data_IF_951526025537
#
_entry.id   IF_951526025537
#
_cell.length_a   1.000
_cell.length_b   1.000
_cell.length_c   1.000
_cell.angle_alpha   90.00
_cell.angle_beta   90.00
_cell.angle_gamma   90.00
#
_symmetry.space_group_name_H-M   'P 1'
#
loop_
_entity.id
_entity.type
_entity.pdbx_description
1 polymer ?
#
# COMPACT_ATOMS: atom_id res chain seq x y z
N UNK A 1 -3.97 -9.47 -17.78
CA UNK A 1 -4.05 -8.14 -17.03
C UNK A 1 -4.05 -7.64 -16.18
N UNK A 2 -3.26 -7.41 -15.88
CA UNK A 2 -2.78 -6.34 -14.47
C UNK A 2 -3.55 -5.47 -13.63
N UNK A 3 -4.42 -5.34 -12.30
CA UNK A 3 -4.18 -4.23 -12.25
C UNK A 3 -3.52 -3.26 -11.52
N UNK A 4 -2.53 -3.67 -11.13
CA UNK A 4 -0.92 -3.09 -10.91
C UNK A 4 0.17 -3.95 -11.23
N UNK A 5 0.92 -3.05 -12.24
CA UNK A 5 1.76 -4.13 -12.94
C UNK A 5 3.27 -4.38 -12.32
N UNK A 6 4.11 -5.79 -12.26
CA UNK A 6 4.81 -6.10 -11.52
C UNK A 6 6.03 -5.07 -11.76
N UNK A 7 6.61 -5.35 -10.90
CA UNK A 7 8.07 -4.56 -10.51
C UNK A 7 8.09 -2.96 -11.05
N UNK A 8 7.42 -2.58 -11.31
CA UNK A 8 7.23 -1.00 -11.68
C UNK A 8 5.37 -0.53 -11.18
N UNK A 9 4.91 -0.81 -10.68
CA UNK A 9 3.28 -0.32 -9.89
C UNK A 9 3.54 -0.45 -8.54
N UNK A 10 3.20 1.02 -8.01
CA UNK A 10 3.55 1.50 -6.48
C UNK A 10 2.26 1.40 -6.00
N UNK A 11 2.17 1.10 -4.76
CA UNK A 11 0.78 1.24 -3.76
C UNK A 11 1.40 2.68 -3.43
N UNK A 12 0.58 4.23 -3.07
CA UNK A 12 0.31 4.70 -2.13
C UNK A 12 -0.44 5.12 -1.42
N UNK A 13 0.34 4.83 -0.15
CA UNK A 13 -0.47 4.94 1.27
C UNK A 13 -0.40 6.66 1.57
N UNK A 14 -1.12 7.38 2.25
CA UNK A 14 -0.78 8.58 3.43
C UNK A 14 -2.31 8.40 3.99
N UNK A 15 -1.91 8.88 4.91
CA UNK A 15 -3.27 9.24 6.18
C UNK A 15 -2.55 10.02 7.37
N UNK A 16 -3.96 10.88 8.06
CA UNK A 16 -3.32 11.29 9.02
C UNK A 16 -3.76 10.76 10.44
N UNK A 17 -4.39 9.47 9.95
CA UNK A 17 -4.70 8.83 11.48
C UNK A 17 -3.32 7.41 11.23
N UNK A 18 -3.19 7.81 12.56
CA UNK A 18 -1.56 6.53 13.14
C UNK A 18 -2.19 5.50 12.55
N UNK A 19 -3.26 4.82 13.66
CA UNK A 19 -4.03 3.65 13.79
C UNK A 19 -4.14 3.09 12.43
N UNK A 20 -4.71 3.90 11.30
CA UNK A 20 -4.89 3.20 10.35
C UNK A 20 -3.70 3.13 9.20
N UNK A 21 -2.67 3.97 9.10
CA UNK A 21 -1.38 4.09 8.42
C UNK A 21 -0.49 2.42 9.65
N UNK A 22 -0.76 2.25 10.52
CA UNK A 22 -0.15 1.29 10.89
C UNK A 22 -0.56 0.10 10.77
N UNK A 23 -2.21 -0.20 10.44
CA UNK A 23 -2.86 -1.46 9.95
C UNK A 23 -2.78 -1.43 7.99
N UNK A 24 -2.41 -0.52 7.36
CA UNK A 24 -2.15 -0.24 6.44
C UNK A 24 -0.37 -1.11 6.09
N UNK A 25 0.34 -1.01 7.32
CA UNK A 25 1.90 -0.98 7.49
C UNK A 25 1.92 -3.17 7.83
N UNK A 26 0.94 -3.36 8.65
CA UNK A 26 0.91 -4.90 9.29
C UNK A 26 0.11 -5.48 8.02
N UNK A 27 -0.79 -4.68 6.92
CA UNK A 27 -1.27 -5.59 5.54
C UNK A 27 -0.73 -5.72 4.51
N UNK A 28 0.21 -4.73 4.20
CA UNK A 28 1.06 -4.95 3.65
C UNK A 28 2.40 -5.22 3.06
N UNK A 29 3.32 -5.31 4.82
CA UNK A 29 4.23 -5.88 4.90
C UNK A 29 4.15 -7.61 4.90
N UNK A 30 2.70 -7.82 5.30
CA UNK A 30 2.55 -9.50 5.43
C UNK A 30 2.40 -9.61 3.91
N UNK A 31 1.38 -9.22 3.11
CA UNK A 31 1.10 -9.26 1.70
C UNK A 31 2.70 -10.06 1.20
N UNK A 32 2.64 -10.98 0.20
CA UNK A 32 3.94 -11.59 -0.26
C UNK A 32 4.25 -11.19 -1.62
N UNK A 33 3.21 -9.91 -1.81
CA UNK A 33 3.27 -9.12 -3.46
C UNK A 33 3.45 -7.77 -3.49
N UNK A 34 4.04 -7.19 -2.02
CA UNK A 34 4.37 -6.08 -1.98
C UNK A 34 5.59 -5.90 -1.19
N UNK A 35 6.42 -5.24 -1.34
CA UNK A 35 7.94 -4.62 -0.84
C UNK A 35 7.96 -2.94 -0.74
N UNK A 36 8.00 -2.93 0.55
CA UNK A 36 8.17 -1.71 1.09
C UNK A 36 9.11 -0.92 0.25
N UNK A 37 9.11 0.55 -0.05
CA UNK A 37 9.91 0.92 -0.60
C UNK A 37 11.12 1.92 0.25
N UNK A 38 12.10 1.77 0.51
CA UNK A 38 13.11 2.64 1.64
C UNK A 38 13.04 4.18 1.87
N UNK A 39 13.37 4.71 2.87
CA UNK A 39 13.09 6.31 2.75
C UNK A 39 13.29 6.87 1.66
N UNK A 40 14.99 6.62 1.43
CA UNK A 40 15.89 7.35 0.30
C UNK A 40 15.03 6.76 -1.02
N UNK A 41 14.27 6.04 -1.11
CA UNK A 41 13.50 5.48 -2.38
C UNK A 41 12.18 6.34 -2.59
N UNK A 42 11.83 6.86 -1.57
CA UNK A 42 10.26 7.68 -1.24
C UNK A 42 10.80 8.83 -1.63
N UNK A 43 11.75 9.66 -0.85
CA UNK A 43 12.29 10.86 -1.33
C UNK A 43 12.57 11.12 -2.11
N UNK A 44 13.49 10.67 -3.03
CA UNK A 44 13.57 10.86 -4.46
C UNK A 44 12.35 10.22 -5.57
N UNK A 45 11.23 10.04 -4.48
CA UNK A 45 10.02 9.58 -5.85
C UNK A 45 9.13 10.88 -5.92
N UNK A 46 8.85 11.85 -7.12
CA UNK A 46 8.12 12.82 -7.19
C UNK A 46 6.65 12.97 -6.66
N UNK A 47 6.00 12.01 -7.00
CA UNK A 47 4.20 11.18 -6.64
C UNK A 47 4.86 11.58 -5.16
N UNK A 48 5.60 11.17 -4.51
CA UNK A 48 5.40 11.06 -2.87
C UNK A 48 5.07 12.34 -2.44
N UNK A 49 6.27 13.12 -3.06
CA UNK A 49 6.47 14.87 -3.25
C UNK A 49 4.94 15.63 -3.26
N UNK A 50 4.21 14.87 -4.02
CA UNK A 50 3.15 15.78 -4.70
C UNK A 50 2.00 15.42 -4.03
N UNK A 51 2.09 14.23 -3.44
CA UNK A 51 0.90 13.25 -2.38
C UNK A 51 0.71 14.13 -1.35
N UNK A 52 2.31 14.55 -0.31
CA UNK A 52 2.27 15.16 0.85
C UNK A 52 1.35 16.74 0.57
N UNK A 53 1.88 16.90 -0.96
CA UNK A 53 1.58 18.93 -1.03
C UNK A 53 0.29 18.67 -1.64
N UNK A 54 -0.61 18.14 -2.70
CA UNK A 54 -1.20 18.75 -3.17
C UNK A 54 -3.17 18.61 -3.38
N UNK A 55 -3.01 16.90 -2.39
CA UNK A 55 -4.36 17.00 -1.50
C UNK A 55 -4.79 17.81 -0.61
N UNK A 56 -6.25 18.39 -1.28
CA UNK A 56 -6.63 19.08 0.24
C UNK A 56 -6.81 18.83 1.52
N UNK A 57 -6.22 17.40 2.01
CA UNK A 57 -5.60 17.39 3.15
C UNK A 57 -4.59 17.83 3.47
N UNK A 58 -3.63 17.51 2.22
CA UNK A 58 -1.95 17.97 2.87
C UNK A 58 -1.89 19.63 3.31
N UNK A 59 -2.93 20.21 1.78
CA UNK A 59 -2.72 21.71 2.05
C UNK A 59 -3.48 22.14 3.24
N UNK A 60 -4.11 21.60 4.08
CA UNK A 60 -4.85 22.13 5.41
C UNK A 60 -3.52 21.91 6.37
N UNK A 61 -2.88 20.75 6.72
CA UNK A 61 -1.62 20.41 7.42
C UNK A 61 -0.82 21.86 7.42
N UNK A 62 -0.11 21.88 6.41
CA UNK A 62 0.62 23.07 6.03
C UNK A 62 0.04 25.00 6.17
N UNK A 63 -1.20 24.85 6.32
CA UNK A 63 -2.04 26.14 6.41
C UNK A 63 -2.31 25.85 7.78
N UNK A 64 -2.33 25.33 8.92
CA UNK A 64 -3.21 25.41 10.34
C UNK A 64 -1.78 25.20 11.27
N UNK A 65 -0.56 24.78 10.65
CA UNK A 65 0.55 25.56 12.09
C UNK A 65 0.13 24.83 13.32
N UNK A 66 -0.95 24.31 13.69
CA UNK A 66 -1.47 24.41 15.32
C UNK A 66 -2.26 23.07 15.30
N UNK A 67 -2.47 22.35 14.63
CA UNK A 67 -3.73 21.32 14.95
C UNK A 67 -2.84 20.56 14.35
N UNK A 68 -1.14 19.84 14.57
CA UNK A 68 -1.00 19.11 14.55
C UNK A 68 -0.98 17.35 14.20
N UNK A 69 -1.25 17.38 12.92
CA UNK A 69 -1.69 15.60 12.34
C UNK A 69 -0.50 15.38 11.19
N UNK A 70 0.34 14.85 12.03
CA UNK A 70 1.53 14.04 11.21
C UNK A 70 0.57 13.06 9.89
N UNK A 71 1.56 13.49 8.73
CA UNK A 71 1.17 12.85 8.21
C UNK A 71 1.33 11.75 7.68
N UNK A 72 1.14 10.61 7.87
CA UNK A 72 2.07 9.03 8.26
C UNK A 72 1.90 8.27 6.16
N UNK A 73 2.82 8.33 6.19
CA UNK A 73 3.04 7.54 4.64
C UNK A 73 3.82 6.49 4.20
N UNK A 74 3.42 5.52 3.15
CA UNK A 74 4.31 4.80 3.00
C UNK A 74 4.02 4.26 1.43
N UNK A 75 4.91 3.79 1.05
CA UNK A 75 4.92 3.60 -0.51
C UNK A 75 5.81 2.08 -0.66
N UNK A 76 4.89 1.16 -1.33
CA UNK A 76 4.84 -0.09 -1.98
C UNK A 76 5.07 -0.64 -3.01
N UNK A 77 6.05 -1.40 -3.59
CA UNK A 77 6.22 -2.21 -5.06
C UNK A 77 5.82 -3.32 -5.21
N UNK A 78 4.91 -3.35 -6.05
CA UNK A 78 4.58 -4.49 -6.24
C UNK A 78 5.65 -5.33 -7.21
N UNK A 79 5.99 -6.61 -6.66
CA UNK A 79 7.21 -7.16 -6.48
C UNK A 79 6.14 -8.64 -8.13
N UNK A 80 7.64 -9.11 -8.48
CA UNK A 80 6.91 -10.18 -9.57
C UNK A 80 6.59 -11.67 -8.66
N UNK A 81 5.69 -12.47 -8.80
CA UNK A 81 5.51 -13.91 -8.57
C UNK A 81 6.55 -14.80 -8.26
N UNK A 82 7.77 -14.77 -9.38
CA UNK A 82 8.41 -15.05 -9.47
C UNK A 82 9.63 -15.10 -9.29
N UNK A 83 9.86 -14.26 -8.17
CA UNK A 83 11.73 -13.64 -7.88
C UNK A 83 11.56 -14.30 -6.31
N UNK A 84 12.25 -14.89 -6.49
CA UNK A 84 13.12 -15.95 -5.18
C UNK A 84 12.94 -15.82 -3.99
N UNK A 85 12.67 -14.51 -3.42
CA UNK A 85 12.31 -13.96 -2.08
C UNK A 85 10.99 -14.28 -2.15
N UNK A 86 10.24 -14.39 -2.90
CA UNK A 86 8.54 -14.42 -3.00
C UNK A 86 8.00 -16.38 -3.37
N UNK A 87 8.97 -16.84 -3.75
CA UNK A 87 8.20 -18.12 -3.97
C UNK A 87 8.53 -18.82 -2.63
N UNK A 88 8.64 -19.22 -1.73
CA UNK A 88 8.19 -19.18 -0.49
C UNK A 88 7.15 -18.81 0.15
N UNK A 89 7.14 -16.95 0.45
CA UNK A 89 5.97 -16.70 0.95
C UNK A 89 4.87 -16.20 -0.18
N UNK A 90 4.96 -16.99 -1.52
CA UNK A 90 3.85 -17.11 -2.71
C UNK A 90 3.75 -18.53 -2.67
N UNK A 91 3.29 -18.93 -1.51
CA UNK A 91 2.91 -20.54 -0.99
C UNK A 91 1.37 -20.40 -1.46
N UNK A 92 1.04 -21.31 -2.49
CA UNK A 92 -0.64 -21.68 -2.70
C UNK A 92 -1.87 -20.74 -3.08
N UNK A 93 -1.40 -19.54 -2.63
CA UNK A 93 -2.58 -18.34 -2.53
C UNK A 93 -2.47 -17.22 -3.53
N UNK A 94 -2.03 -17.04 -4.50
CA UNK A 94 -1.98 -16.45 -5.31
C UNK A 94 -4.18 -15.76 -5.68
N UNK A 95 -4.27 -14.98 -4.72
CA UNK A 95 -5.32 -14.70 -5.31
C UNK A 95 -5.89 -13.89 -6.63
N UNK A 96 -6.12 -14.99 -7.34
CA UNK A 96 -6.56 -14.31 -8.77
C UNK A 96 -7.91 -14.63 -9.14
N UNK A 97 -8.84 -13.32 -9.72
CA UNK A 97 -9.86 -13.03 -9.81
C UNK A 97 -11.13 -14.07 -10.05
N UNK A 98 -10.55 -15.80 -10.05
CA UNK A 98 -11.53 -16.71 -9.82
C UNK A 98 -11.36 -17.34 -7.80
N UNK A 99 -10.46 -16.59 -7.59
CA UNK A 99 -10.20 -17.28 -5.71
C UNK A 99 -10.57 -15.88 -5.29
N UNK A 100 -10.82 -14.73 -5.44
CA UNK A 100 -11.14 -13.60 -4.68
C UNK A 100 -12.75 -13.86 -4.77
N UNK A 101 -13.07 -14.43 -4.73
CA UNK A 101 -14.42 -14.84 -4.22
C UNK A 101 -14.85 -15.55 -3.71
N UNK A 102 -13.93 -16.33 -2.88
CA UNK A 102 -13.89 -17.72 -2.41
C UNK A 102 -14.84 -17.74 -1.47
N UNK A 103 -15.15 -18.40 -0.88
CA UNK A 103 -16.68 -18.55 0.07
C UNK A 103 -15.73 -18.26 1.45
N UNK A 104 -16.52 -17.62 2.13
CA UNK A 104 -16.07 -17.54 3.06
C UNK A 104 -15.16 -16.08 4.12
N UNK A 105 -14.23 -15.74 2.71
CA UNK A 105 -12.86 -14.67 3.15
C UNK A 105 -13.84 -13.47 3.75
N UNK A 106 -14.77 -12.91 3.67
CA UNK A 106 -15.09 -11.31 3.91
C UNK A 106 -16.76 -10.92 4.46
N UNK A 107 -17.31 -12.27 5.21
CA UNK A 107 -18.45 -12.66 5.68
C UNK A 107 -19.65 -12.07 4.81
N UNK A 108 -19.37 -12.42 3.91
CA UNK A 108 -20.91 -12.46 2.41
C UNK A 108 -20.97 -13.89 2.55
N UNK A 109 -21.72 -14.34 3.10
CA UNK A 109 -22.98 -15.29 2.57
C UNK A 109 -23.36 -15.05 1.69
N UNK A 110 -23.77 -16.29 0.96
CA UNK A 110 -24.46 -16.18 -0.23
C UNK A 110 -25.38 -16.88 -0.29
N UNK A 111 -26.95 -16.51 -0.24
CA UNK A 111 -28.33 -16.72 -0.07
C UNK A 111 -28.54 -18.27 -1.59
#
# INVERSE_FOLDING_TARGET
AFLLKPEVGRLYCITDVKDLHDWHVEKCDAHPLFERLTEEEMEADPCVTLMKTETEEGKKVKREGRFGHDMYYQVYKRVDETLAANKEKVGLGSVTAANFFGEGEFGVEVQ
#
